data_IF_928213262963
#
_entry.id   IF_928213262963
#
_cell.length_a   1.000
_cell.length_b   1.000
_cell.length_c   1.000
_cell.angle_alpha   90.00
_cell.angle_beta   90.00
_cell.angle_gamma   90.00
#
_symmetry.space_group_name_H-M   'P 1'
#
loop_
_entity.id
_entity.type
_entity.pdbx_description
1 polymer ?
#
# COMPACT_ATOMS: atom_id res chain seq x y z
N UNK A 1 -3.26 27.28 -12.04
CA UNK A 1 -3.98 25.65 -12.28
C UNK A 1 -2.28 25.23 -12.48
N UNK A 2 -1.23 25.52 -12.12
CA UNK A 2 -0.01 25.16 -11.95
C UNK A 2 -0.08 24.25 -10.11
N UNK A 3 -1.04 24.66 -9.34
CA UNK A 3 -1.15 24.59 -8.15
C UNK A 3 -1.38 23.12 -7.70
N UNK A 4 -1.71 22.50 -8.34
CA UNK A 4 -2.36 21.10 -7.94
C UNK A 4 -1.42 20.24 -8.19
N UNK A 5 -0.24 19.73 -8.82
CA UNK A 5 0.60 18.92 -9.19
C UNK A 5 1.47 18.32 -8.04
N UNK A 6 1.28 19.07 -7.17
CA UNK A 6 2.32 18.67 -5.84
C UNK A 6 2.04 18.66 -4.68
N UNK A 7 0.72 18.78 -3.93
CA UNK A 7 0.57 18.78 -2.78
C UNK A 7 -0.70 18.18 -2.32
N UNK A 8 -1.34 18.10 -3.55
CA UNK A 8 -3.17 17.62 -3.40
C UNK A 8 -3.44 16.21 -4.21
N UNK A 9 -2.20 15.21 -4.03
CA UNK A 9 -2.98 13.54 -4.41
C UNK A 9 -3.67 13.51 -3.09
N UNK A 10 -4.37 14.27 -2.59
CA UNK A 10 -4.72 13.97 -1.42
C UNK A 10 -6.09 12.50 -1.45
N UNK A 11 -6.67 12.14 -0.74
CA UNK A 11 -7.18 11.02 -0.72
C UNK A 11 -8.80 11.26 -1.25
N UNK A 12 -8.99 13.09 -1.83
CA UNK A 12 -10.38 13.02 -2.30
C UNK A 12 -10.43 12.38 -3.84
N UNK A 13 -8.59 12.18 -4.39
CA UNK A 13 -8.61 11.50 -5.46
C UNK A 13 -8.96 9.62 -5.63
N UNK A 14 -9.93 9.10 -4.79
CA UNK A 14 -9.74 8.09 -4.45
C UNK A 14 -10.28 7.19 -5.43
N UNK A 15 -11.06 7.91 -6.40
CA UNK A 15 -11.47 7.27 -7.52
C UNK A 15 -11.35 7.31 -8.81
N UNK A 16 -9.97 7.95 -8.83
CA UNK A 16 -8.73 8.15 -9.88
C UNK A 16 -7.87 6.36 -10.11
N UNK A 17 -7.81 6.71 -8.17
CA UNK A 17 -6.53 5.95 -7.85
C UNK A 17 -7.30 4.13 -8.23
N UNK A 18 -8.53 4.25 -8.13
CA UNK A 18 -8.78 2.81 -7.99
C UNK A 18 -9.87 2.59 -9.52
N UNK A 19 -9.79 1.63 -10.15
CA UNK A 19 -10.59 0.93 -11.08
C UNK A 19 -11.61 0.14 -10.90
N UNK A 20 -12.73 -0.01 -10.60
CA UNK A 20 -13.64 -0.72 -10.25
C UNK A 20 -14.41 -1.80 -11.29
N UNK A 21 -14.48 -3.08 -11.56
CA UNK A 21 -15.10 -3.94 -12.14
C UNK A 21 -15.84 -4.27 -11.40
N UNK A 22 -16.97 -5.15 -12.09
CA UNK A 22 -17.98 -5.96 -11.30
C UNK A 22 -18.03 -6.91 -9.68
N UNK A 23 -16.51 -7.31 -10.21
CA UNK A 23 -16.10 -8.08 -9.09
C UNK A 23 -14.43 -8.58 -8.51
N UNK A 24 -14.01 -7.06 -8.92
CA UNK A 24 -12.60 -6.51 -8.57
C UNK A 24 -12.41 -5.03 -8.69
N UNK A 25 -11.38 -4.23 -8.21
CA UNK A 25 -10.82 -3.26 -7.96
C UNK A 25 -9.54 -3.36 -8.15
N UNK A 26 -9.06 -2.41 -8.82
CA UNK A 26 -7.82 -2.34 -9.52
C UNK A 26 -7.04 -1.09 -9.58
N UNK A 27 -5.81 -0.58 -8.46
CA UNK A 27 -4.51 0.00 -8.60
C UNK A 27 -4.29 0.54 -9.97
N UNK A 28 -4.57 2.00 -9.74
CA UNK A 28 -4.26 2.99 -11.26
C UNK A 28 -2.65 3.36 -11.26
N UNK A 29 -1.55 2.53 -10.88
CA UNK A 29 -0.44 2.60 -10.73
C UNK A 29 0.01 3.62 -11.85
N UNK A 30 -0.49 3.03 -13.16
CA UNK A 30 -0.03 3.86 -14.75
C UNK A 30 -0.13 5.45 -14.32
N UNK A 31 -0.45 5.75 -13.95
CA UNK A 31 -1.33 7.19 -13.53
C UNK A 31 -0.34 7.89 -12.56
N UNK A 32 0.10 6.84 -11.44
CA UNK A 32 1.33 7.46 -10.31
C UNK A 32 2.05 7.85 -11.20
N UNK A 33 2.61 6.59 -12.35
CA UNK A 33 3.94 6.65 -13.42
C UNK A 33 3.88 7.56 -14.00
N UNK A 34 3.06 8.11 -14.39
CA UNK A 34 3.17 9.65 -15.07
C UNK A 34 3.17 10.52 -14.78
N UNK A 35 2.05 11.03 -13.63
CA UNK A 35 2.94 11.99 -13.28
C UNK A 35 3.81 12.33 -12.10
N UNK A 36 4.18 11.26 -11.87
CA UNK A 36 5.97 11.22 -11.78
C UNK A 36 6.82 11.51 -12.24
N UNK A 37 7.03 11.23 -13.78
CA UNK A 37 7.44 11.34 -14.98
C UNK A 37 7.58 12.51 -15.49
N UNK A 38 6.36 12.94 -15.36
CA UNK A 38 5.82 14.67 -15.99
C UNK A 38 6.38 15.60 -15.18
N UNK A 39 6.74 15.41 -13.40
CA UNK A 39 7.07 16.17 -12.67
C UNK A 39 8.70 16.49 -12.83
N UNK A 40 9.37 14.69 -12.60
CA UNK A 40 10.73 15.17 -13.50
C UNK A 40 11.12 15.55 -14.55
N UNK A 41 10.17 15.52 -15.30
CA UNK A 41 10.58 16.64 -17.05
C UNK A 41 10.36 18.28 -16.45
N UNK A 42 9.59 18.20 -15.39
CA UNK A 42 9.37 19.95 -15.30
C UNK A 42 10.99 20.18 -14.53
N UNK A 43 11.81 19.44 -14.34
CA UNK A 43 12.99 19.90 -12.96
C UNK A 43 12.59 19.56 -11.85
N UNK A 44 11.67 19.16 -11.05
CA UNK A 44 10.73 18.98 -10.10
C UNK A 44 12.29 18.12 -9.19
N UNK A 45 12.66 18.22 -7.93
CA UNK A 45 13.67 17.68 -6.75
C UNK A 45 13.31 15.90 -6.94
N UNK A 46 14.06 15.38 -7.11
CA UNK A 46 14.13 13.94 -7.14
C UNK A 46 14.05 13.32 -5.76
N UNK A 47 14.47 13.79 -4.83
CA UNK A 47 14.05 13.27 -3.38
C UNK A 47 12.60 13.64 -3.45
N UNK A 48 12.43 14.64 -3.53
CA UNK A 48 10.58 15.37 -3.03
C UNK A 48 9.42 13.98 -4.15
N UNK A 49 10.24 13.77 -5.05
CA UNK A 49 9.73 13.41 -6.08
C UNK A 49 9.38 11.72 -5.44
N UNK A 50 10.34 11.05 -5.10
CA UNK A 50 11.05 9.66 -4.86
C UNK A 50 9.69 10.01 -3.36
N UNK A 51 9.79 10.66 -2.09
CA UNK A 51 8.93 10.56 -0.90
C UNK A 51 7.44 10.93 -1.49
N UNK A 52 6.98 11.65 -2.60
CA UNK A 52 5.35 11.69 -3.16
C UNK A 52 5.31 10.27 -3.54
N UNK A 53 6.44 9.63 -4.63
CA UNK A 53 5.50 8.41 -4.60
C UNK A 53 5.18 7.20 -3.78
N UNK A 54 5.94 6.79 -2.62
CA UNK A 54 6.04 6.39 -1.53
C UNK A 54 4.90 6.65 -0.44
N UNK A 55 4.35 8.06 -0.77
CA UNK A 55 2.86 8.68 0.01
C UNK A 55 1.84 8.04 -0.79
N UNK A 56 1.60 8.31 -1.87
CA UNK A 56 0.83 8.22 -2.59
C UNK A 56 0.79 6.70 -3.31
N UNK A 57 1.33 5.82 -2.95
CA UNK A 57 1.73 4.46 -3.28
C UNK A 57 0.93 3.61 -1.54
N UNK A 58 1.59 4.07 -0.57
CA UNK A 58 0.85 4.10 1.17
C UNK A 58 -0.85 4.62 0.88
N UNK A 59 -1.35 5.59 0.13
CA UNK A 59 -2.84 5.91 0.03
C UNK A 59 -3.13 5.30 -0.63
N UNK A 60 -3.02 4.65 -1.77
CA UNK A 60 -3.23 3.52 -3.28
C UNK A 60 -3.83 2.19 -2.21
N UNK A 61 -2.66 1.54 -1.30
CA UNK A 61 -2.72 0.89 0.05
C UNK A 61 -3.75 0.64 0.75
N UNK A 62 -4.10 1.86 1.38
CA UNK A 62 -4.87 2.19 2.42
C UNK A 62 -6.30 2.12 1.39
N UNK A 63 -6.78 2.88 0.59
CA UNK A 63 -7.60 2.77 -0.37
C UNK A 63 -7.94 1.64 -0.39
N UNK A 64 -7.34 0.62 -1.00
CA UNK A 64 -7.88 -1.11 -1.24
C UNK A 64 -8.46 -1.36 -0.15
N UNK A 65 -7.39 -1.48 1.33
CA UNK A 65 -7.74 -1.74 2.59
C UNK A 65 -9.52 -1.52 2.68
N UNK A 66 -9.83 -0.10 2.63
CA UNK A 66 -10.71 0.49 2.76
C UNK A 66 -11.82 0.04 2.12
N UNK A 67 -11.68 -0.50 1.06
CA UNK A 67 -12.56 -1.12 -0.37
C UNK A 67 -12.74 -2.55 0.36
N UNK A 68 -12.08 -2.95 0.69
CA UNK A 68 -11.62 -4.67 1.37
C UNK A 68 -12.55 -4.90 2.42
N UNK A 69 -12.45 -3.85 3.60
CA UNK A 69 -13.27 -3.73 4.75
C UNK A 69 -14.93 -3.15 4.78
N UNK A 70 -15.05 -2.44 3.33
CA UNK A 70 -16.20 -2.59 2.79
C UNK A 70 -17.40 -3.61 2.55
N UNK A 71 -16.62 -4.53 1.60
CA UNK A 71 -17.16 -5.80 1.17
C UNK A 71 -16.82 -6.65 2.38
N UNK A 72 -16.25 -6.61 3.09
CA UNK A 72 -16.01 -8.04 4.12
C UNK A 72 -15.98 -7.55 5.56
N UNK A 73 -16.17 -6.39 5.98
CA UNK A 73 -16.52 -6.37 6.99
C UNK A 73 -15.01 -6.36 8.04
N UNK A 74 -13.88 -6.84 7.68
CA UNK A 74 -12.58 -7.34 8.13
C UNK A 74 -12.05 -5.56 8.40
N UNK A 75 -11.55 -5.43 9.95
CA UNK A 75 -10.31 -4.91 9.51
C UNK A 75 -8.75 -4.93 10.36
N UNK A 76 -8.62 -6.07 9.75
CA UNK A 76 -7.03 -6.81 10.41
C UNK A 76 -6.75 -6.67 8.91
N UNK A 77 -5.18 -5.90 8.63
CA UNK A 77 -4.54 -5.86 7.59
C UNK A 77 -2.67 -6.27 8.11
N UNK A 78 -2.83 -7.37 7.40
CA UNK A 78 -1.23 -7.60 7.50
C UNK A 78 -0.23 -7.46 6.37
N UNK A 79 1.30 -6.75 6.85
CA UNK A 79 2.02 -6.25 5.76
C UNK A 79 3.51 -7.34 5.44
N UNK A 80 2.99 -7.72 4.53
CA UNK A 80 4.02 -9.00 4.09
C UNK A 80 4.51 -8.77 2.87
N UNK A 81 5.54 -9.20 2.48
CA UNK A 81 6.23 -9.54 0.60
C UNK A 81 7.56 -8.86 1.36
N UNK A 82 8.15 -8.75 -0.46
CA UNK A 82 9.42 -8.06 -0.09
C UNK A 82 9.49 -6.64 0.05
N UNK A 83 8.57 -6.11 -0.73
CA UNK A 83 8.06 -4.52 -0.75
C UNK A 83 7.96 -3.81 0.52
N UNK A 84 7.58 -4.41 1.42
CA UNK A 84 7.68 -3.80 3.14
C UNK A 84 9.43 -4.46 4.05
N UNK A 85 10.25 -4.20 3.23
CA UNK A 85 11.41 -4.02 3.50
C UNK A 85 12.18 -2.68 3.00
N UNK A 86 11.28 -1.89 2.44
CA UNK A 86 11.41 -0.24 2.38
C UNK A 86 10.98 -0.54 3.34
N UNK A 87 11.42 0.50 4.31
CA UNK A 87 11.13 1.27 5.71
C UNK A 87 10.03 2.22 5.23
N UNK A 88 10.37 2.88 4.62
CA UNK A 88 9.42 4.49 4.35
C UNK A 88 8.46 3.89 3.84
N UNK A 89 8.10 3.00 2.92
CA UNK A 89 6.79 2.49 2.27
C UNK A 89 5.85 2.12 3.75
N UNK A 90 6.80 0.71 4.48
CA UNK A 90 6.19 0.51 5.24
C UNK A 90 5.40 1.36 6.62
N UNK A 91 6.69 2.68 6.89
CA UNK A 91 5.63 3.61 7.77
C UNK A 91 4.97 4.12 7.48
N UNK A 92 5.03 4.91 6.16
CA UNK A 92 3.86 5.19 5.40
C UNK A 92 2.57 4.85 5.72
N UNK A 93 2.63 3.70 4.95
CA UNK A 93 1.54 2.67 4.99
C UNK A 93 0.69 2.58 6.26
N UNK A 94 1.95 2.01 7.38
CA UNK A 94 0.79 1.54 8.81
C UNK A 94 0.92 2.79 9.86
N UNK A 95 1.18 3.96 9.20
CA UNK A 95 0.79 5.23 10.02
C UNK A 95 -0.68 5.19 9.13
N UNK A 96 -1.26 5.52 7.89
CA UNK A 96 -2.59 5.61 7.63
C UNK A 96 -3.26 4.78 7.73
N UNK A 97 -3.31 3.20 7.72
CA UNK A 97 -3.91 2.09 8.16
C UNK A 97 -4.44 2.10 9.74
N UNK A 98 -3.53 2.99 10.90
CA UNK A 98 -3.58 2.54 11.98
C UNK A 98 -4.53 4.17 12.00
N UNK A 99 -4.52 5.50 11.24
CA UNK A 99 -5.54 6.38 10.93
C UNK A 99 -6.61 6.03 10.71
N UNK A 100 -7.08 5.50 9.64
CA UNK A 100 -8.26 3.77 9.30
C UNK A 100 -8.80 3.58 9.89
N UNK A 101 -8.61 3.56 11.16
CA UNK A 101 -9.29 2.52 12.53
C UNK A 101 -8.72 0.46 11.75
N UNK A 102 -8.21 0.46 11.24
CA UNK A 102 -7.41 -1.03 11.34
C UNK A 102 -5.92 -1.18 12.47
N UNK A 103 -6.75 -2.65 12.37
CA UNK A 103 -5.61 -3.29 13.45
C UNK A 103 -4.28 -3.85 12.32
N UNK A 104 -2.65 -3.23 12.72
CA UNK A 104 -1.96 -3.44 11.39
C UNK A 104 -1.40 -4.68 11.81
N UNK A 105 -1.11 -5.69 11.61
CA UNK A 105 0.07 -6.84 11.97
C UNK A 105 0.97 -6.85 10.72
N UNK A 106 2.36 -6.52 11.36
CA UNK A 106 3.70 -7.04 10.71
C UNK A 106 4.85 -7.62 11.35
N UNK A 107 5.68 -8.21 10.33
CA UNK A 107 6.81 -8.99 10.51
C UNK A 107 7.62 -8.24 11.42
N UNK A 108 7.82 -9.33 12.54
CA UNK A 108 9.10 -8.61 13.63
C UNK A 108 10.30 -9.03 13.68
N UNK A 109 10.13 -10.74 14.03
CA UNK A 109 11.10 -11.65 13.85
C UNK A 109 11.63 -12.41 12.35
N UNK A 110 10.66 -12.50 11.79
CA UNK A 110 10.67 -13.21 10.49
C UNK A 110 10.71 -12.60 9.56
N UNK A 111 11.27 -12.84 8.15
CA UNK A 111 11.31 -11.78 7.62
C UNK A 111 9.86 -11.74 6.54
N UNK A 112 9.88 -10.45 6.00
CA UNK A 112 8.78 -10.27 4.89
C UNK A 112 8.75 -11.04 3.47
N UNK A 113 9.66 -11.47 3.35
CA UNK A 113 10.42 -11.92 1.80
C UNK A 113 10.38 -13.02 1.87
N UNK A 114 10.62 -14.26 0.67
CA UNK A 114 10.75 -15.64 0.47
C UNK A 114 11.40 -16.00 1.86
N UNK A 115 12.06 -15.59 2.49
CA UNK A 115 13.06 -16.17 3.58
C UNK A 115 12.20 -16.43 4.61
N UNK A 116 10.89 -16.30 4.45
CA UNK A 116 9.49 -16.54 5.93
C UNK A 116 8.72 -17.84 5.19
N UNK A 117 8.44 -17.92 3.98
CA UNK A 117 8.25 -18.96 3.46
C UNK A 117 8.28 -20.22 4.13
N UNK A 118 9.17 -20.82 4.52
CA UNK A 118 9.40 -21.85 5.06
C UNK A 118 8.92 -22.00 6.30
N UNK A 119 8.84 -21.22 7.12
CA UNK A 119 8.55 -20.98 8.52
C UNK A 119 7.18 -20.95 8.62
N UNK A 120 5.98 -20.02 7.52
CA UNK A 120 5.06 -19.81 7.35
C UNK A 120 4.53 -21.66 6.61
N UNK A 121 5.19 -22.40 5.67
CA UNK A 121 4.53 -23.84 5.29
C UNK A 121 4.67 -24.94 6.54
N UNK A 122 5.86 -24.67 7.69
CA UNK A 122 5.77 -25.36 8.82
C UNK A 122 4.85 -24.88 9.91
N UNK A 123 4.33 -23.75 9.95
CA UNK A 123 3.48 -23.52 10.81
C UNK A 123 1.77 -24.00 9.85
N UNK A 124 2.00 -24.01 9.02
CA UNK A 124 0.41 -24.55 8.17
C UNK A 124 0.28 -26.23 8.34
N UNK A 125 1.71 -26.52 8.19
CA UNK A 125 1.90 -27.87 8.55
C UNK A 125 1.52 -28.98 9.91
N UNK A 126 1.78 -28.15 10.46
CA UNK A 126 1.71 -28.39 12.42
C UNK A 126 0.05 -27.93 12.67
N UNK A 127 -0.62 -27.11 12.12
CA UNK A 127 -1.81 -26.79 12.30
C UNK A 127 -2.67 -27.70 11.42
N UNK A 128 -2.62 -28.35 10.18
CA UNK A 128 -3.29 -29.42 9.88
C UNK A 128 -2.81 -30.78 10.51
N UNK A 129 -1.81 -30.79 11.70
CA UNK A 129 -2.01 -32.46 12.05
C UNK A 129 -2.60 -31.83 13.31
N UNK A 130 -3.03 -30.88 13.66
CA UNK A 130 -4.09 -30.74 14.75
C UNK A 130 -6.02 -31.05 14.99
N UNK A 131 -5.75 -30.92 13.49
CA UNK A 131 -7.02 -31.16 13.05
C UNK A 131 -7.69 -32.91 13.10
#
# INVERSE_FOLDING_TARGET
TTRLVGSEMCIRDRDILLHETKERFVLNTQMLVQQITEAKMRGEDTGMLAYRFHQVLAEMITAACIKAKESSGRDKVALSGGVFQNRLLLRLTEERLLQEGFEVLRHRMIPPNDGGIAIGQAAYGMYQLQK
#
